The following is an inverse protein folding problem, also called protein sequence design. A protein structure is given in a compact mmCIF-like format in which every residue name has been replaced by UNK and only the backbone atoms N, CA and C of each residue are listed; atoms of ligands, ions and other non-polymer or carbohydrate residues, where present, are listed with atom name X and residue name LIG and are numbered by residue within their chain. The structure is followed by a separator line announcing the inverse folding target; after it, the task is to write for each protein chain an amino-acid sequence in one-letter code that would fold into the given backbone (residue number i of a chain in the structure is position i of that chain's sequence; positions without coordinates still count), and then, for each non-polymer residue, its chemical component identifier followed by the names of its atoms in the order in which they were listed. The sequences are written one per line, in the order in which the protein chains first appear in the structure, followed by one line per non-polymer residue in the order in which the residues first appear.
data_IF_649263337846
#
_entry.id   IF_649263337846
#
_cell.length_a   1.000
_cell.length_b   1.000
_cell.length_c   1.000
_cell.angle_alpha   90.00
_cell.angle_beta   90.00
_cell.angle_gamma   90.00
#
_symmetry.space_group_name_H-M   'P 1'
#
loop_
_entity.id
_entity.type
_entity.pdbx_description
1 polymer ?
#
# COMPACT_ATOMS: atom_id res chain seq x y z
N UNK A 1 16.52 3.44 63.46
CA UNK A 1 14.46 3.76 62.08
C UNK A 1 14.05 2.57 61.74
N UNK A 2 13.25 2.57 62.36
CA UNK A 2 12.69 0.87 62.08
C UNK A 2 11.72 0.88 60.89
N UNK A 3 12.02 0.05 59.92
CA UNK A 3 11.45 -0.12 58.51
C UNK A 3 9.99 -0.45 58.36
N UNK A 4 8.85 0.24 58.21
CA UNK A 4 7.50 -0.21 58.40
C UNK A 4 7.19 -1.10 57.78
N UNK A 5 6.68 -2.03 58.09
CA UNK A 5 6.36 -3.22 57.48
C UNK A 5 5.61 -3.64 56.37
N UNK A 6 6.24 -4.01 55.18
CA UNK A 6 5.94 -4.30 53.69
C UNK A 6 4.34 -5.24 54.60
N UNK A 7 3.93 -5.40 53.67
CA UNK A 7 2.66 -5.89 53.54
C UNK A 7 2.64 -6.84 52.34
N UNK A 8 2.85 -8.22 52.79
CA UNK A 8 3.00 -8.94 51.47
C UNK A 8 2.33 -8.40 50.84
N UNK A 9 2.63 -8.26 49.24
CA UNK A 9 1.64 -8.51 47.91
C UNK A 9 0.98 -9.85 48.16
N UNK A 10 -0.44 -9.69 48.30
CA UNK A 10 -1.74 -11.25 48.22
C UNK A 10 -1.27 -11.98 46.70
N UNK A 11 -0.72 -11.21 46.38
CA UNK A 11 -0.20 -11.94 44.85
C UNK A 11 0.40 -13.05 44.62
N UNK A 12 1.75 -12.59 45.54
CA UNK A 12 2.83 -13.71 46.00
C UNK A 12 1.97 -15.66 46.21
N UNK A 13 1.00 -15.30 47.02
CA UNK A 13 0.07 -16.75 47.44
C UNK A 13 -1.18 -17.16 46.58
N UNK A 14 -1.10 -16.16 45.32
CA UNK A 14 -2.35 -16.72 44.59
C UNK A 14 -1.53 -18.14 43.85
N UNK A 15 -2.76 -18.81 44.02
CA UNK A 15 -2.18 -20.45 43.42
C UNK A 15 -2.30 -20.12 41.47
N UNK A 16 -3.07 -19.36 41.42
CA UNK A 16 -3.81 -19.18 40.03
C UNK A 16 -2.83 -18.19 39.26
N UNK A 17 -2.00 -17.74 40.14
CA UNK A 17 -0.66 -16.91 39.44
C UNK A 17 0.35 -17.24 39.79
N UNK A 18 1.20 -18.58 39.36
CA UNK A 18 2.26 -19.13 39.77
C UNK A 18 3.41 -18.54 39.60
N UNK A 19 4.08 -18.00 40.30
CA UNK A 19 5.32 -17.26 40.41
C UNK A 19 6.65 -17.95 39.47
N UNK A 20 6.59 -17.84 38.32
CA UNK A 20 7.71 -18.60 37.42
C UNK A 20 9.24 -18.58 38.78
N UNK A 21 9.64 -20.53 38.65
CA UNK A 21 10.78 -20.29 38.91
C UNK A 21 11.52 -19.55 38.62
N UNK A 22 12.31 -18.71 39.77
CA UNK A 22 13.76 -17.66 38.82
C UNK A 22 14.85 -19.00 38.41
N UNK A 23 14.93 -18.86 37.27
CA UNK A 23 15.54 -20.06 36.65
C UNK A 23 17.20 -19.56 36.92
N UNK A 24 17.58 -20.67 38.07
CA UNK A 24 18.89 -21.34 37.91
C UNK A 24 19.36 -22.08 37.12
N UNK A 25 19.22 -21.71 35.98
CA UNK A 25 19.58 -22.49 34.57
C UNK A 25 20.11 -21.20 33.81
N UNK A 26 20.37 -20.57 33.81
CA UNK A 26 21.14 -19.58 32.50
C UNK A 26 22.50 -20.44 32.07
N UNK A 27 22.56 -21.67 31.79
CA UNK A 27 23.45 -22.41 31.71
C UNK A 27 23.01 -23.43 30.68
N UNK A 28 22.46 -23.45 30.03
CA UNK A 28 21.62 -24.53 28.87
C UNK A 28 21.06 -23.66 27.59
N UNK A 29 21.30 -22.39 27.31
CA UNK A 29 21.00 -21.12 26.05
C UNK A 29 22.37 -21.10 25.31
N UNK A 30 22.78 -21.86 24.58
CA UNK A 30 23.86 -21.30 23.57
C UNK A 30 23.81 -19.64 23.10
N UNK A 31 22.91 -19.05 23.14
CA UNK A 31 22.34 -17.52 23.04
C UNK A 31 22.20 -16.50 23.95
N UNK A 32 23.06 -17.40 25.49
CA UNK A 32 23.46 -16.97 26.28
C UNK A 32 24.99 -16.81 26.69
N UNK A 33 25.37 -17.42 26.21
CA UNK A 33 27.39 -17.82 27.00
C UNK A 33 28.12 -16.24 26.28
N UNK A 34 28.96 -15.79 27.66
CA UNK A 34 29.33 -14.89 27.48
C UNK A 34 30.94 -14.54 26.40
N UNK A 35 30.77 -16.17 26.17
CA UNK A 35 32.12 -16.12 25.11
C UNK A 35 31.70 -15.92 23.65
N UNK A 36 30.32 -15.69 23.43
CA UNK A 36 29.66 -15.92 22.41
C UNK A 36 28.88 -14.16 21.91
N UNK A 37 29.53 -13.48 22.63
CA UNK A 37 29.32 -11.81 22.81
C UNK A 37 30.24 -10.82 22.34
N UNK A 38 31.17 -11.76 21.99
CA UNK A 38 31.74 -11.31 20.48
C UNK A 38 31.52 -10.20 19.62
N UNK A 39 30.64 -9.87 19.47
CA UNK A 39 30.01 -8.87 18.56
C UNK A 39 30.59 -7.59 18.80
N UNK A 40 31.18 -6.54 17.92
CA UNK A 40 31.43 -5.43 18.16
C UNK A 40 30.45 -4.78 18.66
N UNK A 41 30.52 -3.98 19.70
CA UNK A 41 29.50 -3.40 19.63
C UNK A 41 29.14 -2.13 18.69
N UNK A 42 28.43 -2.77 18.19
CA UNK A 42 27.59 -2.09 17.02
C UNK A 42 26.55 -1.14 17.56
N UNK A 43 26.59 0.12 17.95
CA UNK A 43 25.87 0.74 17.98
C UNK A 43 24.50 1.36 17.54
N UNK A 44 23.92 0.56 17.77
CA UNK A 44 22.52 0.58 17.18
C UNK A 44 21.84 1.52 17.76
N UNK A 45 22.27 2.94 17.19
CA UNK A 45 21.37 3.71 16.96
C UNK A 45 20.66 3.15 16.28
N UNK A 46 19.24 2.97 17.63
CA UNK A 46 17.77 2.98 16.74
C UNK A 46 17.21 4.04 15.97
N UNK A 47 18.00 4.03 15.10
CA UNK A 47 17.65 5.31 14.33
C UNK A 47 16.18 5.48 13.43
N UNK A 48 15.83 6.15 14.64
CA UNK A 48 14.36 6.57 14.64
C UNK A 48 13.87 6.86 13.04
N UNK A 49 13.44 6.00 12.23
CA UNK A 49 13.17 6.48 10.69
C UNK A 49 12.19 6.85 11.09
N UNK A 50 12.11 8.06 11.47
CA UNK A 50 10.56 9.07 11.59
C UNK A 50 10.61 9.65 10.81
N UNK A 51 10.78 9.32 9.68
CA UNK A 51 10.95 10.75 7.94
C UNK A 51 9.75 9.99 6.99
N UNK A 52 9.52 8.33 7.36
CA UNK A 52 8.44 8.04 6.02
C UNK A 52 7.69 8.57 6.27
N UNK A 53 6.57 9.09 7.35
CA UNK A 53 5.25 9.36 7.13
C UNK A 53 5.07 10.62 6.37
N UNK A 54 5.67 11.94 6.72
CA UNK A 54 5.44 13.18 6.59
C UNK A 54 6.14 13.60 4.82
N UNK A 55 6.68 12.27 4.72
CA UNK A 55 7.20 12.68 3.14
C UNK A 55 5.88 11.96 1.93
N UNK A 56 5.31 10.36 2.67
CA UNK A 56 4.26 9.87 2.06
C UNK A 56 3.22 10.91 1.73
N UNK A 57 2.50 11.73 3.00
CA UNK A 57 1.80 13.07 3.13
C UNK A 57 2.24 13.62 2.20
N UNK A 58 3.11 14.54 2.17
CA UNK A 58 3.69 15.68 1.17
C UNK A 58 3.85 15.05 0.04
N UNK A 59 4.01 14.24 -0.73
CA UNK A 59 3.85 13.47 -1.96
C UNK A 59 2.50 13.43 -2.26
N UNK A 60 1.54 12.94 -1.21
CA UNK A 60 -0.30 13.01 -1.91
C UNK A 60 -0.41 14.30 -2.04
N UNK A 61 -0.28 15.22 -1.17
CA UNK A 61 -0.57 16.64 -1.68
C UNK A 61 -0.24 17.41 -2.71
N UNK A 62 1.10 16.46 -2.73
CA UNK A 62 1.11 17.22 -4.31
C UNK A 62 0.54 16.67 -5.41
N UNK A 63 0.32 15.72 -5.56
CA UNK A 63 -0.43 15.21 -6.41
C UNK A 63 -1.52 15.63 -6.74
N UNK A 64 -2.65 15.70 -5.37
CA UNK A 64 -4.16 16.16 -5.74
C UNK A 64 -3.52 17.87 -6.26
N UNK A 65 -2.93 18.48 -5.71
CA UNK A 65 -2.63 19.78 -6.49
C UNK A 65 -2.98 20.06 -7.68
N UNK A 66 -1.71 19.04 -8.15
CA UNK A 66 -1.53 18.89 -9.67
C UNK A 66 -2.61 18.85 -10.16
N UNK A 67 -3.31 17.80 -9.94
CA UNK A 67 -4.86 17.64 -10.44
C UNK A 67 -6.26 18.39 -10.31
N UNK A 68 -5.91 19.06 -9.24
CA UNK A 68 -6.48 20.49 -8.99
C UNK A 68 -6.49 21.65 -9.84
N UNK A 69 -4.80 21.43 -9.96
CA UNK A 69 -4.38 22.28 -10.86
C UNK A 69 -5.36 22.55 -12.31
N UNK A 70 -4.72 21.29 -12.96
CA UNK A 70 -5.76 20.83 -14.12
C UNK A 70 -7.46 20.70 -14.02
N UNK A 71 -7.84 20.86 -13.34
CA UNK A 71 -9.59 20.89 -13.45
C UNK A 71 -9.62 22.53 -13.30
N UNK A 72 -9.26 23.34 -12.22
CA UNK A 72 -9.62 24.49 -11.81
C UNK A 72 -8.79 25.59 -13.01
N UNK A 73 -7.90 25.38 -13.30
CA UNK A 73 -6.99 25.87 -14.36
C UNK A 73 -7.49 26.31 -15.68
N UNK A 74 -8.77 26.67 -16.50
CA UNK A 74 -9.02 26.79 -17.80
C UNK A 74 -7.50 26.80 -18.74
N UNK A 75 -6.99 26.10 -19.49
CA UNK A 75 -6.40 26.07 -20.50
C UNK A 75 -6.94 27.30 -21.35
N UNK A 76 -7.21 28.89 -21.24
CA UNK A 76 -6.98 29.71 -22.02
C UNK A 76 -6.13 29.46 -23.25
N UNK A 77 -6.25 29.15 -24.33
CA UNK A 77 -5.40 29.06 -25.46
C UNK A 77 -5.18 30.40 -25.32
N UNK A 78 -3.90 31.11 -25.46
CA UNK A 78 -3.24 31.94 -25.86
C UNK A 78 -3.83 32.82 -26.93
N UNK A 79 -4.80 32.54 -26.90
CA UNK A 79 -5.58 32.79 -28.95
C UNK A 79 -4.99 34.84 -28.14
N UNK A 80 -4.03 35.67 -29.19
CA UNK A 80 -3.91 36.70 -28.95
C UNK A 80 -5.53 37.44 -28.76
N UNK A 81 -5.69 38.33 -27.77
CA UNK A 81 -6.47 39.24 -27.75
C UNK A 81 -6.92 40.01 -28.32
N UNK A 82 -7.29 39.96 -30.06
CA UNK A 82 -7.48 41.13 -30.47
C UNK A 82 -8.11 42.36 -29.80
N UNK A 83 -7.23 43.17 -29.64
CA UNK A 83 -7.38 44.65 -29.09
C UNK A 83 -8.80 45.10 -30.67
N UNK A 84 -9.79 45.30 -29.63
CA UNK A 84 -10.93 45.88 -30.77
C UNK A 84 -10.70 47.67 -30.90
N UNK A 85 -9.84 47.82 -31.91
CA UNK A 85 -10.29 49.04 -32.62
C UNK A 85 -11.41 49.26 -32.58
N UNK A 86 -11.28 50.80 -32.51
CA UNK A 86 -12.26 51.84 -31.81
C UNK A 86 -13.02 51.76 -33.98
N UNK A 87 -14.12 51.64 -34.20
CA UNK A 87 -14.54 51.15 -35.35
C UNK A 87 -14.89 52.68 -36.48
N UNK A 88 -14.01 52.79 -37.22
CA UNK A 88 -13.91 54.00 -38.83
C UNK A 88 -15.30 54.22 -38.66
N UNK A 89 -15.87 55.54 -38.50
CA UNK A 89 -16.82 55.91 -39.02
C UNK A 89 -16.94 55.86 -40.88
N UNK A 90 -17.86 55.05 -41.34
CA UNK A 90 -18.54 54.27 -42.73
C UNK A 90 -19.42 55.55 -43.14
N UNK A 91 -19.37 56.26 -44.01
CA UNK A 91 -20.30 56.44 -44.87
C UNK A 91 -20.99 55.78 -45.66
N UNK A 92 -22.67 55.45 -45.85
CA UNK A 92 -23.31 54.52 -46.39
C UNK A 92 -23.47 54.87 -47.66
N UNK A 93 -23.19 53.72 -48.69
CA UNK A 93 -23.31 53.93 -49.88
C UNK A 93 -25.01 53.03 -50.26
N UNK A 94 -25.79 52.88 -51.20
CA UNK A 94 -26.85 52.29 -51.52
C UNK A 94 -26.56 50.50 -51.62
N UNK A 95 -27.48 50.13 -50.84
CA UNK A 95 -27.47 48.41 -50.66
C UNK A 95 -27.15 47.94 -52.24
N UNK A 96 -26.39 46.85 -52.15
CA UNK A 96 -26.24 45.92 -52.99
C UNK A 96 -27.09 44.82 -52.81
N UNK A 97 -27.62 43.85 -53.86
CA UNK A 97 -28.33 42.80 -53.69
C UNK A 97 -27.56 41.91 -53.06
N UNK A 98 -27.58 41.21 -51.68
CA UNK A 98 -27.35 40.24 -50.83
C UNK A 98 -26.61 38.61 -52.02
N UNK A 99 -25.93 37.92 -52.63
CA UNK A 99 -25.53 36.81 -52.75
C UNK A 99 -25.94 35.89 -51.59
N UNK A 100 -26.51 34.65 -52.33
CA UNK A 100 -27.14 33.90 -51.24
C UNK A 100 -26.26 33.04 -50.61
N UNK A 101 -26.50 32.39 -49.21
CA UNK A 101 -25.49 31.91 -48.64
C UNK A 101 -25.08 30.59 -48.97
N UNK A 102 -23.98 29.77 -49.41
CA UNK A 102 -23.29 28.51 -49.55
C UNK A 102 -23.62 27.62 -48.96
N UNK A 103 -24.62 26.72 -49.66
CA UNK A 103 -25.04 25.35 -48.61
C UNK A 103 -23.61 24.72 -48.18
N UNK A 104 -23.93 24.29 -46.71
CA UNK A 104 -23.17 23.91 -45.72
C UNK A 104 -22.37 22.06 -46.65
N UNK A 105 -20.87 22.67 -47.04
CA UNK A 105 -19.77 21.78 -47.38
C UNK A 105 -19.84 20.56 -46.75
N UNK A 106 -20.73 19.59 -47.67
CA UNK A 106 -21.17 18.11 -47.42
C UNK A 106 -19.69 17.27 -47.14
N UNK A 107 -18.33 17.73 -47.07
CA UNK A 107 -17.04 16.93 -47.29
C UNK A 107 -16.77 16.65 -46.04
N UNK A 108 -17.53 17.06 -44.91
CA UNK A 108 -16.58 16.23 -43.28
C UNK A 108 -16.23 14.97 -43.71
N UNK A 109 -15.02 13.81 -43.87
CA UNK A 109 -14.28 12.96 -43.92
C UNK A 109 -15.41 12.61 -42.34
N UNK A 110 -16.30 11.08 -42.64
CA UNK A 110 -16.91 10.05 -41.63
C UNK A 110 -15.61 9.89 -40.51
N UNK A 111 -15.62 10.31 -39.33
CA UNK A 111 -14.78 10.06 -38.31
C UNK A 111 -14.35 8.46 -38.02
N UNK A 112 -12.88 7.84 -38.01
CA UNK A 112 -12.91 6.34 -37.86
C UNK A 112 -13.36 5.42 -37.17
N UNK A 113 -14.34 4.74 -37.45
CA UNK A 113 -15.07 3.99 -36.41
C UNK A 113 -13.81 3.34 -34.91
N UNK A 114 -14.12 3.60 -34.05
CA UNK A 114 -13.19 3.26 -32.69
C UNK A 114 -12.76 1.57 -32.77
N UNK A 115 -11.35 1.30 -32.58
CA UNK A 115 -11.54 -0.29 -32.69
C UNK A 115 -12.50 -1.27 -31.34
N UNK A 116 -12.64 -2.56 -31.79
CA UNK A 116 -13.06 -3.49 -31.12
C UNK A 116 -12.40 -3.44 -29.62
N UNK A 117 -12.61 -2.89 -28.42
CA UNK A 117 -11.68 -3.90 -27.35
C UNK A 117 -11.73 -5.40 -27.66
N UNK A 118 -10.40 -5.44 -26.91
CA UNK A 118 -10.10 -6.98 -27.21
C UNK A 118 -10.92 -7.60 -26.03
N UNK A 119 -11.04 -8.73 -26.42
CA UNK A 119 -11.87 -9.42 -25.07
C UNK A 119 -11.18 -10.20 -24.18
N UNK A 120 -11.37 -9.87 -22.99
CA UNK A 120 -10.41 -10.11 -21.79
C UNK A 120 -9.48 -11.59 -21.93
N UNK A 121 -8.53 -11.98 -21.88
CA UNK A 121 -7.97 -13.08 -21.74
C UNK A 121 -8.70 -14.38 -20.68
N UNK A 122 -8.54 -15.48 -21.84
CA UNK A 122 -8.83 -16.81 -21.00
C UNK A 122 -7.88 -17.03 -19.53
N UNK A 123 -9.17 -16.88 -18.22
CA UNK A 123 -8.48 -17.10 -17.25
C UNK A 123 -7.39 -18.47 -17.10
N UNK A 124 -6.06 -17.93 -16.66
CA UNK A 124 -4.96 -19.14 -16.34
C UNK A 124 -5.76 -20.24 -15.84
N UNK A 125 -4.62 -21.18 -16.27
CA UNK A 125 -5.31 -23.04 -15.59
C UNK A 125 -4.97 -22.64 -14.27
N UNK A 126 -6.29 -23.44 -13.70
CA UNK A 126 -5.68 -23.48 -12.16
C UNK A 126 -4.87 -24.16 -12.07
N UNK A 127 -4.40 -23.95 -10.86
CA UNK A 127 -3.20 -24.53 -9.65
C UNK A 127 -3.64 -26.11 -9.70
N UNK A 128 -2.74 -26.99 -9.53
CA UNK A 128 -2.59 -28.13 -9.30
C UNK A 128 -3.38 -28.47 -8.02
N UNK A 129 -4.51 -29.48 -7.56
CA UNK A 129 -4.62 -29.54 -6.04
C UNK A 129 -3.49 -29.91 -5.43
N UNK A 130 -4.02 -30.01 -4.10
CA UNK A 130 -2.69 -30.55 -3.01
C UNK A 130 -2.77 -31.70 -3.28
N UNK A 131 -1.29 -32.48 -3.04
CA UNK A 131 -1.16 -33.53 -2.85
C UNK A 131 -1.59 -34.21 -1.57
N UNK A 132 -2.39 -35.66 -1.53
CA UNK A 132 -3.06 -35.58 -0.25
C UNK A 132 -2.01 -36.25 0.54
N UNK A 133 -1.93 -36.48 1.64
CA UNK A 133 -1.13 -36.94 3.07
C UNK A 133 -0.96 -38.14 2.77
N UNK A 134 0.62 -38.79 2.52
CA UNK A 134 0.86 -40.36 3.09
C UNK A 134 0.22 -40.79 3.90
N UNK A 135 -0.18 -41.76 4.32
CA UNK A 135 -0.19 -42.80 5.14
C UNK A 135 0.31 -42.85 6.45
N UNK A 136 -0.30 -42.96 7.37
CA UNK A 136 0.25 -42.85 9.05
C UNK A 136 1.34 -44.17 8.89
N UNK A 137 2.36 -44.30 9.75
CA UNK A 137 3.06 -45.52 9.79
C UNK A 137 2.38 -46.48 10.74
N UNK A 138 2.23 -47.62 10.46
CA UNK A 138 1.75 -48.72 11.25
C UNK A 138 2.10 -49.05 12.76
N UNK A 139 1.20 -49.03 13.33
CA UNK A 139 1.71 -48.96 14.94
C UNK A 139 2.54 -50.72 14.95
N UNK A 140 3.28 -50.63 15.75
CA UNK A 140 4.01 -52.14 15.75
C UNK A 140 3.19 -53.10 16.72
N UNK A 141 3.10 -54.42 16.34
CA UNK A 141 2.25 -55.17 17.30
C UNK A 141 2.89 -55.48 18.57
N UNK A 142 2.45 -56.05 19.67
CA UNK A 142 2.69 -55.65 21.06
C UNK A 142 3.87 -57.14 21.05
N UNK A 143 4.72 -57.26 21.74
CA UNK A 143 5.70 -58.31 22.02
C UNK A 143 4.87 -59.27 22.85
N UNK A 144 5.21 -60.41 22.40
CA UNK A 144 4.55 -61.82 23.06
C UNK A 144 4.86 -61.51 25.08
N UNK A 145 4.08 -62.21 25.55
CA UNK A 145 4.57 -61.74 27.03
C UNK A 145 5.38 -63.02 27.51
N UNK A 146 6.14 -62.49 27.97
CA UNK A 146 7.07 -63.65 28.53
C UNK A 146 6.70 -64.55 29.43
N UNK A 147 6.75 -66.00 29.62
CA UNK A 147 6.08 -66.64 30.45
C UNK A 147 6.74 -66.60 32.06
N UNK A 148 5.33 -66.49 33.14
CA UNK A 148 5.39 -66.29 34.25
C UNK A 148 6.73 -67.82 35.47
N UNK A 149 8.00 -67.49 35.63
CA UNK A 149 8.56 -68.18 36.69
C UNK A 149 7.72 -68.16 38.34
#
# INVERSE_FOLDING_TARGET
MANPQRIPDPRETDPMNPIPPLASSAEADPRLNAANSSRPIENTVVQSRSGGSGILIAAIVLVLAVIAYFIFVPTTPNSPVEQATPPAATETAPATPVPATPAPDATAPAAPATPATPAPDATAPAAPAPAEPAPAPATPAPAPAAPAQ
#
